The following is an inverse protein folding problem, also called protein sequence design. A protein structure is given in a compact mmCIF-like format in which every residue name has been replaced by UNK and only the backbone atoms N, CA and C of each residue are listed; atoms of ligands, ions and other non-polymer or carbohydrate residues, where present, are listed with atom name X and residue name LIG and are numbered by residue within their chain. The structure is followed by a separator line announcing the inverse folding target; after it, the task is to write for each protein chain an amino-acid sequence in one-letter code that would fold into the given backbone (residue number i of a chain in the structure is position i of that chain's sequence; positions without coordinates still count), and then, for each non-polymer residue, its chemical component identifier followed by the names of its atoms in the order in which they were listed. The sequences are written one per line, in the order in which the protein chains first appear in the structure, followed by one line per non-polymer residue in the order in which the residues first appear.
data_IF_796212321059
#
_entry.id   IF_796212321059
#
_cell.length_a   1.000
_cell.length_b   1.000
_cell.length_c   1.000
_cell.angle_alpha   90.00
_cell.angle_beta   90.00
_cell.angle_gamma   90.00
#
_symmetry.space_group_name_H-M   'P 1'
#
loop_
_entity.id
_entity.type
_entity.pdbx_description
1 polymer ?
#
# COMPACT_ATOMS: atom_id res chain seq x y z
N UNK A 1 4.30 92.70 1.09
CA UNK A 1 4.97 91.81 1.95
C UNK A 1 3.99 91.17 2.99
N UNK A 2 2.28 91.04 2.57
CA UNK A 2 1.64 90.60 3.67
C UNK A 2 1.18 89.10 1.99
N UNK A 3 1.34 89.26 1.48
CA UNK A 3 0.63 88.35 -0.40
C UNK A 3 1.73 87.16 -0.03
N UNK A 4 3.03 87.19 -0.45
CA UNK A 4 3.90 86.16 -0.25
C UNK A 4 3.55 84.92 1.03
N UNK A 5 3.22 85.57 2.36
CA UNK A 5 3.05 84.69 3.35
C UNK A 5 1.94 83.97 3.04
N UNK A 6 0.87 84.31 2.88
CA UNK A 6 0.10 84.01 2.90
C UNK A 6 -0.27 82.69 1.31
N UNK A 7 0.34 82.99 0.54
CA UNK A 7 0.59 81.72 -0.93
C UNK A 7 1.30 80.85 -0.19
N UNK A 8 2.55 81.04 0.79
CA UNK A 8 3.70 80.19 1.24
C UNK A 8 2.88 78.88 2.13
N UNK A 9 1.59 79.46 2.75
CA UNK A 9 1.21 79.01 3.75
C UNK A 9 0.01 77.67 3.26
N UNK A 10 -0.83 78.32 2.18
CA UNK A 10 -1.29 77.84 0.87
C UNK A 10 -0.67 76.48 0.51
N UNK A 11 -0.13 76.84 -0.40
CA UNK A 11 1.16 75.42 -0.75
C UNK A 11 1.49 74.96 0.87
N UNK A 12 2.27 74.88 1.83
CA UNK A 12 2.07 74.21 3.08
C UNK A 12 1.13 73.13 3.35
N UNK A 13 -0.37 73.69 3.23
CA UNK A 13 -1.65 73.46 3.70
C UNK A 13 -1.90 72.25 2.56
N UNK A 14 -1.38 72.77 1.19
CA UNK A 14 -1.83 71.97 0.24
C UNK A 14 -0.82 70.60 -0.05
N UNK A 15 0.57 70.83 0.20
CA UNK A 15 1.73 69.76 0.75
C UNK A 15 0.95 68.62 2.34
N UNK A 16 0.72 69.34 3.38
CA UNK A 16 0.06 68.49 3.91
C UNK A 16 -1.01 67.45 3.58
N UNK A 17 -2.34 68.28 2.90
CA UNK A 17 -3.31 67.65 1.99
C UNK A 17 -3.26 66.58 1.77
N UNK A 18 -1.98 66.45 0.99
CA UNK A 18 -1.80 65.93 -0.11
C UNK A 18 -0.38 64.65 0.49
N UNK A 19 0.08 64.89 1.10
CA UNK A 19 0.70 63.65 2.24
C UNK A 19 -0.17 63.56 3.06
N UNK A 20 -1.63 64.13 3.89
CA UNK A 20 -2.36 63.07 4.46
C UNK A 20 -3.36 62.10 3.40
N UNK A 21 -3.57 62.56 1.95
CA UNK A 21 -4.12 61.68 1.02
C UNK A 21 -3.16 60.64 0.93
N UNK A 22 -2.09 60.61 0.62
CA UNK A 22 -1.03 59.64 0.35
C UNK A 22 -0.83 58.49 1.35
N UNK A 23 -0.99 59.48 2.25
CA UNK A 23 -0.44 58.44 3.71
C UNK A 23 -1.81 57.69 4.02
N UNK A 24 -2.76 58.18 3.77
CA UNK A 24 -4.00 57.44 4.25
C UNK A 24 -4.33 56.25 3.10
N UNK A 25 -3.87 56.57 1.71
CA UNK A 25 -4.30 55.50 0.56
C UNK A 25 -3.40 54.25 0.75
N UNK A 26 -2.03 54.72 0.96
CA UNK A 26 -0.72 53.81 1.59
C UNK A 26 -1.56 52.78 2.74
N UNK A 27 -2.00 53.56 4.05
CA UNK A 27 -2.62 52.70 5.08
C UNK A 27 -4.00 52.07 4.78
N UNK A 28 -4.63 52.29 4.08
CA UNK A 28 -5.44 51.69 2.93
C UNK A 28 -5.10 50.39 2.32
N UNK A 29 -4.04 50.56 1.32
CA UNK A 29 -3.27 49.29 0.88
C UNK A 29 -2.84 48.14 1.57
N UNK A 30 -1.88 49.03 2.79
CA UNK A 30 -1.50 48.03 3.97
C UNK A 30 -2.28 47.06 4.70
N UNK A 31 -3.34 47.78 4.62
CA UNK A 31 -4.60 47.03 5.54
C UNK A 31 -5.03 45.74 4.51
N UNK A 32 -5.38 46.03 3.25
CA UNK A 32 -6.00 45.11 2.28
C UNK A 32 -5.22 43.94 2.13
N UNK A 33 -3.42 44.18 1.79
CA UNK A 33 -2.62 43.35 1.89
C UNK A 33 -2.56 42.71 2.80
N UNK A 34 -2.57 43.40 4.17
CA UNK A 34 -2.62 42.26 5.08
C UNK A 34 -3.55 41.34 5.56
N UNK A 35 -4.98 41.58 5.43
CA UNK A 35 -6.39 40.99 5.21
C UNK A 35 -6.15 40.14 4.07
N UNK A 36 -5.63 40.18 2.84
CA UNK A 36 -5.72 39.49 1.88
C UNK A 36 -4.60 38.40 2.22
N UNK A 37 -3.45 38.17 2.63
CA UNK A 37 -2.11 37.78 3.65
C UNK A 37 -2.80 36.66 4.17
N UNK A 38 -3.49 37.39 5.12
CA UNK A 38 -4.53 36.48 6.09
C UNK A 38 -5.62 35.46 5.87
N UNK A 39 -6.29 35.88 4.65
CA UNK A 39 -7.16 34.85 3.89
C UNK A 39 -6.04 34.01 3.38
N UNK A 40 -5.23 34.38 3.13
CA UNK A 40 -4.58 33.40 2.20
C UNK A 40 -3.99 32.29 2.72
N UNK A 41 -3.17 32.47 4.54
CA UNK A 41 -2.79 31.70 5.58
C UNK A 41 -3.94 31.21 5.89
N UNK A 42 -4.69 31.29 6.09
CA UNK A 42 -6.04 30.63 6.62
C UNK A 42 -6.64 29.69 5.76
N UNK A 43 -6.36 29.87 4.24
CA UNK A 43 -6.85 29.01 3.49
C UNK A 43 -6.22 28.10 3.06
N UNK A 44 -4.76 28.18 3.52
CA UNK A 44 -3.77 27.65 3.48
C UNK A 44 -3.69 26.42 4.53
N UNK A 45 -4.02 26.81 5.33
CA UNK A 45 -4.10 25.82 6.93
C UNK A 45 -5.14 25.21 6.83
N UNK A 46 -6.01 25.69 6.89
CA UNK A 46 -7.79 24.81 5.95
C UNK A 46 -7.66 23.97 5.18
N UNK A 47 -6.41 23.81 3.68
CA UNK A 47 -6.28 23.00 2.85
C UNK A 47 -5.17 21.35 3.78
N UNK A 48 -4.41 22.46 4.46
CA UNK A 48 -3.86 21.30 5.17
C UNK A 48 -4.29 20.31 6.00
N UNK A 49 -5.11 21.37 6.83
CA UNK A 49 -5.80 20.12 7.69
C UNK A 49 -7.23 19.18 6.95
N UNK A 50 -7.77 19.45 5.67
CA UNK A 50 -8.01 18.46 4.82
C UNK A 50 -7.06 17.12 4.82
N UNK A 51 -5.83 17.75 4.21
CA UNK A 51 -5.21 16.67 3.50
C UNK A 51 -4.89 15.86 4.93
N UNK A 52 -4.24 16.20 5.81
CA UNK A 52 -4.15 15.73 7.24
C UNK A 52 -5.67 14.60 7.75
N UNK A 53 -6.77 15.07 7.37
CA UNK A 53 -7.36 14.25 7.63
C UNK A 53 -7.76 13.38 6.76
N UNK A 54 -7.74 13.32 5.42
CA UNK A 54 -7.05 12.37 4.37
C UNK A 54 -6.14 11.50 4.61
N UNK A 55 -5.04 11.93 5.41
CA UNK A 55 -3.71 11.38 5.57
C UNK A 55 -4.09 10.11 7.20
N UNK A 56 -4.75 10.70 7.84
CA UNK A 56 -5.46 9.68 9.02
C UNK A 56 -6.69 8.87 8.29
N UNK A 57 -7.22 9.55 8.02
CA UNK A 57 -8.37 8.26 7.44
C UNK A 57 -7.29 7.06 6.32
N UNK A 58 -5.85 7.19 5.09
CA UNK A 58 -6.21 5.99 5.18
C UNK A 58 -5.04 5.36 5.61
N UNK A 59 -4.04 5.87 6.61
CA UNK A 59 -3.60 5.28 7.74
C UNK A 59 -4.63 4.29 8.70
N UNK A 60 -5.30 4.69 8.97
CA UNK A 60 -6.72 4.07 9.89
C UNK A 60 -7.30 2.86 9.14
N UNK A 61 -7.76 3.34 7.81
CA UNK A 61 -8.06 2.50 7.35
C UNK A 61 -7.61 1.19 6.75
N UNK A 62 -6.15 1.64 6.45
CA UNK A 62 -5.70 0.14 5.17
C UNK A 62 -6.08 -1.14 6.04
N UNK A 63 -6.05 -1.50 7.58
CA UNK A 63 -6.52 -2.47 7.81
C UNK A 63 -7.23 -2.77 8.34
N UNK A 64 -8.33 -1.87 8.32
CA UNK A 64 -9.82 -2.18 8.41
C UNK A 64 -10.87 -2.10 7.05
N UNK A 65 -10.68 -1.83 6.38
CA UNK A 65 -11.10 -1.67 4.88
C UNK A 65 -12.17 -3.19 4.32
N UNK A 66 -11.64 -4.41 5.03
CA UNK A 66 -12.14 -5.39 4.48
C UNK A 66 -13.52 -5.99 5.54
N UNK A 67 -13.50 -5.14 6.83
CA UNK A 67 -14.46 -4.90 7.77
C UNK A 67 -14.92 -3.77 7.83
N UNK A 68 -14.90 -2.61 6.94
CA UNK A 68 -16.11 -1.49 6.49
C UNK A 68 -17.25 -1.83 6.14
N UNK A 69 -18.00 -1.58 7.09
CA UNK A 69 -19.80 -1.29 6.71
C UNK A 69 -20.28 -0.53 5.49
N UNK A 70 -21.64 -0.66 5.46
CA UNK A 70 -21.94 0.26 4.03
C UNK A 70 -21.94 1.77 4.80
N UNK A 71 -22.10 1.61 5.74
CA UNK A 71 -22.04 3.27 6.85
C UNK A 71 -20.90 3.99 6.36
N UNK A 72 -20.00 3.28 6.12
CA UNK A 72 -18.53 4.17 5.74
C UNK A 72 -17.65 4.02 7.16
N UNK A 73 -16.81 5.57 7.30
CA UNK A 73 -15.98 6.10 8.11
C UNK A 73 -15.98 7.05 8.69
N UNK A 74 -16.54 7.61 9.88
CA UNK A 74 -16.34 9.26 9.82
C UNK A 74 -16.29 9.49 11.12
N UNK A 75 -14.77 10.26 10.98
CA UNK A 75 -13.97 11.03 12.01
C UNK A 75 -14.03 12.57 12.26
N UNK A 76 -13.91 13.30 13.02
CA UNK A 76 -14.09 14.94 13.37
C UNK A 76 -12.72 15.23 14.66
N UNK A 77 -12.18 16.00 13.89
CA UNK A 77 -10.56 16.30 15.01
C UNK A 77 -11.20 17.62 15.77
N UNK A 78 -10.99 18.07 16.46
CA UNK A 78 -12.00 18.88 17.26
C UNK A 78 -10.41 20.41 17.56
N UNK A 79 -9.46 19.98 17.60
CA UNK A 79 -8.30 20.51 17.60
C UNK A 79 -7.49 21.37 16.55
N UNK A 80 -6.89 21.86 16.85
CA UNK A 80 -5.61 22.31 15.50
C UNK A 80 -4.81 21.38 14.99
N UNK A 81 -5.00 20.83 13.88
CA UNK A 81 -5.41 21.27 12.81
C UNK A 81 -7.04 20.57 12.61
N UNK A 82 -7.83 21.62 12.47
CA UNK A 82 -9.60 21.18 12.76
C UNK A 82 -10.41 20.73 11.45
N UNK A 83 -10.42 19.26 11.62
CA UNK A 83 -10.93 18.83 10.19
C UNK A 83 -12.04 17.95 10.20
N UNK A 84 -13.26 17.52 9.92
CA UNK A 84 -13.54 16.77 10.18
C UNK A 84 -13.81 15.66 8.57
N UNK A 85 -13.71 14.35 8.65
CA UNK A 85 -13.34 13.34 7.46
C UNK A 85 -14.01 12.23 7.74
N UNK A 86 -14.34 11.64 6.07
CA UNK A 86 -15.67 10.57 5.50
C UNK A 86 -15.23 9.77 4.53
N UNK A 87 -15.38 8.61 5.41
CA UNK A 87 -15.21 7.39 3.80
C UNK A 87 -16.32 6.53 3.34
N UNK A 88 -16.12 6.90 2.11
CA UNK A 88 -17.63 6.04 1.86
C UNK A 88 -16.85 4.56 1.28
N UNK A 89 -17.47 3.18 0.75
CA UNK A 89 -17.31 2.62 0.06
C UNK A 89 -17.94 2.56 -0.90
N UNK A 90 -17.10 2.34 -1.97
CA UNK A 90 -17.63 2.90 -3.85
C UNK A 90 -17.85 1.37 -4.13
N UNK A 91 -16.83 0.75 -4.31
CA UNK A 91 -16.79 -0.97 -4.44
C UNK A 91 -16.14 -1.72 -3.60
N UNK A 92 -16.02 -2.97 -4.00
CA UNK A 92 -14.67 -4.19 -3.22
C UNK A 92 -13.17 -3.49 -2.95
N UNK A 93 -12.63 -2.30 -3.39
CA UNK A 93 -11.71 -1.78 -3.82
C UNK A 93 -11.51 -0.75 -3.81
N UNK A 94 -12.04 0.07 -3.53
CA UNK A 94 -12.30 2.00 -3.77
C UNK A 94 -13.24 2.39 -2.75
N UNK A 95 -12.44 3.62 -2.17
CA UNK A 95 -12.81 4.38 -0.98
C UNK A 95 -12.61 5.60 -1.55
N UNK A 96 -14.14 6.56 -1.65
CA UNK A 96 -13.89 8.18 -1.94
C UNK A 96 -13.91 8.80 -0.07
N UNK A 97 -12.57 9.24 -0.17
CA UNK A 97 -12.40 9.67 1.19
C UNK A 97 -12.58 11.33 0.56
N UNK A 98 -13.47 11.98 1.93
CA UNK A 98 -14.02 13.41 1.92
C UNK A 98 -13.51 14.23 3.25
N UNK A 99 -13.17 14.89 3.41
CA UNK A 99 -12.32 15.36 4.28
C UNK A 99 -12.32 17.34 4.12
N UNK A 100 -12.78 17.92 4.91
CA UNK A 100 -13.20 19.23 5.47
C UNK A 100 -12.43 19.65 6.26
N UNK A 101 -11.70 20.86 6.09
CA UNK A 101 -10.25 21.39 7.06
C UNK A 101 -10.89 22.70 7.61
N UNK A 102 -10.55 23.05 8.41
CA UNK A 102 -11.01 24.58 8.91
C UNK A 102 -10.12 25.31 9.49
N UNK A 103 -9.89 26.47 8.88
CA UNK A 103 -8.67 27.55 9.76
C UNK A 103 -9.41 29.03 9.55
N UNK A 104 -9.32 29.90 10.86
CA UNK A 104 -9.56 30.95 10.84
C UNK A 104 -11.02 31.84 9.82
N UNK A 105 -12.03 30.57 10.21
CA UNK A 105 -13.18 30.94 9.76
C UNK A 105 -13.32 30.51 8.01
N UNK A 106 -12.36 29.99 7.72
CA UNK A 106 -12.44 28.94 6.33
C UNK A 106 -12.47 27.89 6.62
N UNK A 107 -13.48 27.36 5.57
CA UNK A 107 -13.39 25.81 5.39
C UNK A 107 -12.44 25.45 4.12
N UNK A 108 -11.84 24.40 3.41
CA UNK A 108 -11.60 24.05 2.35
C UNK A 108 -12.16 22.27 2.16
N UNK A 109 -12.21 21.46 1.57
CA UNK A 109 -12.77 20.62 0.88
C UNK A 109 -11.11 19.68 0.18
N UNK A 110 -11.08 18.79 0.65
CA UNK A 110 -10.53 17.93 -0.18
C UNK A 110 -10.76 16.70 -0.10
N UNK A 111 -10.59 15.67 -1.73
CA UNK A 111 -11.62 14.36 -2.18
C UNK A 111 -10.26 13.41 -2.60
N UNK A 112 -10.49 12.67 -2.89
CA UNK A 112 -9.73 11.43 -3.08
C UNK A 112 -10.07 10.20 -3.32
N UNK A 113 -10.07 9.70 -4.87
CA UNK A 113 -10.66 8.25 -4.52
C UNK A 113 -9.21 6.96 -4.15
N UNK A 114 -9.17 6.75 -3.56
CA UNK A 114 -8.30 5.67 -2.76
C UNK A 114 -8.38 4.07 -3.39
N UNK A 115 -7.73 4.21 -4.21
CA UNK A 115 -8.02 2.44 -4.51
C UNK A 115 -6.90 1.61 -3.40
N UNK A 116 -7.47 0.47 -3.10
CA UNK A 116 -6.82 -0.33 -1.80
C UNK A 116 -5.90 -1.51 -2.55
N UNK A 117 -4.64 -1.26 -1.59
CA UNK A 117 -3.74 -2.55 -1.72
C UNK A 117 -3.38 -3.40 -0.52
N UNK A 118 -4.10 -4.47 -0.60
CA UNK A 118 -3.68 -5.03 0.42
C UNK A 118 -2.62 -5.13 1.24
N UNK A 119 -1.87 -5.51 0.57
CA UNK A 119 0.15 -5.77 0.60
C UNK A 119 0.67 -4.33 0.54
N UNK A 120 0.29 -3.47 -0.08
CA UNK A 120 0.96 -2.06 0.20
C UNK A 120 2.18 -2.04 -1.07
N UNK A 121 1.68 -2.58 -2.14
CA UNK A 121 2.77 -3.15 -2.96
C UNK A 121 4.18 -3.95 -2.60
N UNK A 122 3.89 -4.52 -1.68
CA UNK A 122 5.06 -5.53 -1.08
C UNK A 122 5.18 -6.59 -2.25
N UNK A 123 6.06 -6.81 -2.73
CA UNK A 123 5.99 -8.02 -3.63
C UNK A 123 6.73 -9.51 -2.85
N UNK A 124 7.79 -9.33 -2.01
CA UNK A 124 8.16 -10.21 -1.05
C UNK A 124 8.02 -9.69 0.76
N UNK A 125 7.75 -10.83 1.38
CA UNK A 125 7.58 -10.05 3.00
C UNK A 125 7.92 -11.36 3.44
N UNK A 126 9.48 -11.44 4.30
CA UNK A 126 9.90 -12.15 5.27
C UNK A 126 10.41 -11.99 6.58
N UNK A 127 10.72 -13.16 7.38
CA UNK A 127 12.01 -12.40 8.58
C UNK A 127 13.39 -11.96 7.55
N UNK A 128 13.89 -13.61 7.05
CA UNK A 128 14.99 -12.99 6.64
C UNK A 128 14.85 -13.71 4.94
N UNK A 129 15.55 -13.26 4.11
CA UNK A 129 15.56 -13.38 2.88
C UNK A 129 17.24 -13.32 2.04
N UNK A 130 17.39 -14.74 2.02
CA UNK A 130 18.63 -15.10 1.41
C UNK A 130 18.25 -14.87 -0.65
N UNK A 131 19.01 -14.03 -1.50
CA UNK A 131 18.87 -13.94 -2.24
C UNK A 131 19.72 -14.09 -3.26
N UNK A 132 19.41 -15.07 -4.46
CA UNK A 132 20.69 -15.57 -5.60
C UNK A 132 19.92 -15.10 -7.17
N UNK A 133 20.22 -13.95 -7.70
CA UNK A 133 19.99 -13.14 -8.31
C UNK A 133 18.13 -12.89 -8.19
N UNK A 134 17.46 -11.74 -7.84
CA UNK A 134 16.48 -11.82 -7.90
C UNK A 134 16.17 -10.75 -8.45
N UNK A 135 14.73 -10.36 -8.90
CA UNK A 135 14.18 -9.41 -9.58
C UNK A 135 12.87 -9.19 -8.59
N UNK A 136 13.17 -7.97 -8.60
CA UNK A 136 11.43 -7.72 -7.45
C UNK A 136 11.02 -6.07 -8.37
N UNK A 137 9.95 -6.21 -8.99
CA UNK A 137 8.95 -5.27 -9.50
C UNK A 137 7.93 -4.90 -8.23
N UNK A 138 8.23 -4.10 -7.49
CA UNK A 138 7.51 -3.71 -6.23
C UNK A 138 8.16 -3.58 -4.95
N UNK A 139 7.81 -3.33 -3.48
CA UNK A 139 8.38 -3.28 -2.40
C UNK A 139 8.81 -4.61 -1.69
N UNK A 140 9.98 -4.69 -1.37
CA UNK A 140 10.48 -5.51 -0.40
C UNK A 140 10.70 -5.45 0.97
N UNK A 141 10.01 -6.44 1.64
CA UNK A 141 10.31 -5.83 3.15
C UNK A 141 11.16 -7.00 4.49
N UNK A 142 12.18 -6.99 4.63
CA UNK A 142 12.54 -8.38 5.70
C UNK A 142 13.23 -7.46 7.00
N UNK A 143 13.30 -8.38 7.75
CA UNK A 143 14.62 -7.80 8.75
C UNK A 143 15.85 -8.29 8.29
N UNK A 144 16.25 -9.45 7.61
CA UNK A 144 17.61 -9.42 7.36
C UNK A 144 17.59 -9.79 5.02
N UNK A 145 18.37 -9.30 4.90
CA UNK A 145 18.22 -9.44 3.31
C UNK A 145 19.94 -10.11 3.41
N UNK A 146 20.12 -10.94 2.62
CA UNK A 146 21.02 -11.28 1.89
C UNK A 146 21.52 -11.56 0.76
N UNK A 147 22.05 -11.27 0.35
CA UNK A 147 22.07 -11.14 -1.64
C UNK A 147 23.64 -11.98 -1.84
N UNK A 148 22.91 -13.42 -2.02
CA UNK A 148 23.97 -15.18 -2.24
C UNK A 148 24.54 -14.76 -3.13
N UNK A 149 24.07 -14.29 -4.19
CA UNK A 149 24.74 -14.44 -5.15
C UNK A 149 24.25 -13.53 -6.54
N UNK A 150 25.05 -13.39 -8.19
CA UNK A 150 24.25 -12.87 -8.98
C UNK A 150 23.63 -11.35 -8.82
N UNK A 151 23.64 -10.82 -9.67
CA UNK A 151 23.07 -9.61 -9.94
C UNK A 151 21.18 -9.89 -9.43
N UNK A 152 20.57 -8.51 -8.71
CA UNK A 152 19.45 -8.39 -7.80
C UNK A 152 19.06 -7.01 -8.11
N UNK A 153 17.91 -7.11 -8.73
CA UNK A 153 17.09 -5.78 -8.73
C UNK A 153 16.04 -5.37 -8.40
N UNK A 154 15.64 -4.38 -7.30
CA UNK A 154 14.64 -3.78 -6.94
C UNK A 154 13.87 -3.23 -7.46
N UNK A 155 13.17 -2.60 -7.99
CA UNK A 155 12.17 -1.52 -8.33
C UNK A 155 11.34 -1.12 -7.47
N UNK A 156 11.35 -0.44 -6.49
CA UNK A 156 10.51 -0.04 -5.33
C UNK A 156 11.58 -0.02 -4.07
N UNK A 157 10.91 -0.33 -2.72
CA UNK A 157 12.01 0.39 -1.54
C UNK A 157 12.13 -0.58 -0.96
N UNK A 158 13.23 -0.88 -0.30
CA UNK A 158 14.16 -1.93 0.28
C UNK A 158 13.92 -1.87 2.21
N UNK A 159 12.73 -2.22 2.67
CA UNK A 159 12.36 -1.92 3.91
C UNK A 159 13.19 -3.29 4.66
N UNK A 160 14.45 -2.84 4.93
CA UNK A 160 15.21 -4.26 5.96
C UNK A 160 16.38 -3.85 6.70
N UNK A 161 16.42 -4.15 8.35
CA UNK A 161 16.80 -3.81 9.10
C UNK A 161 18.62 -4.18 9.03
N UNK A 162 18.63 -5.29 8.04
CA UNK A 162 20.04 -5.74 7.54
C UNK A 162 20.42 -5.85 5.99
N UNK A 163 20.99 -5.51 5.61
CA UNK A 163 21.48 -5.24 4.05
C UNK A 163 22.28 -5.88 3.73
N UNK A 164 22.94 -6.95 3.37
CA UNK A 164 24.34 -7.68 2.88
C UNK A 164 24.76 -7.95 1.75
N UNK A 165 25.30 -8.10 1.11
CA UNK A 165 26.01 -8.85 -0.51
C UNK A 165 27.28 -9.52 -0.05
N UNK A 166 26.92 -10.88 -0.29
CA UNK A 166 28.03 -11.58 -0.34
C UNK A 166 29.10 -11.16 -1.91
N UNK A 167 30.08 -11.67 -1.23
CA UNK A 167 31.52 -11.60 -2.42
C UNK A 167 30.78 -12.17 -4.03
N UNK A 168 30.97 -11.52 -5.03
CA UNK A 168 30.31 -11.74 -6.30
C UNK A 168 28.59 -11.69 -6.17
N UNK A 169 28.09 -11.12 -5.58
CA UNK A 169 26.92 -10.85 -5.53
C UNK A 169 27.02 -9.09 -5.53
N UNK A 170 25.88 -8.78 -6.48
CA UNK A 170 25.76 -7.37 -6.50
C UNK A 170 23.69 -6.93 -6.53
N UNK A 171 23.70 -6.29 -5.68
CA UNK A 171 22.08 -5.26 -5.90
C UNK A 171 21.28 -4.07 -6.38
N UNK A 172 20.81 -3.45 -6.67
CA UNK A 172 20.22 -1.82 -7.20
C UNK A 172 18.69 -2.46 -6.46
N UNK A 173 18.23 -0.53 -6.29
CA UNK A 173 17.22 -0.86 -5.48
C UNK A 173 17.06 1.06 -6.36
N UNK A 174 15.67 0.68 -6.55
CA UNK A 174 15.04 2.36 -7.35
C UNK A 174 14.81 3.40 -6.52
N UNK A 175 14.07 2.57 -5.46
CA UNK A 175 13.47 3.29 -4.34
C UNK A 175 14.41 3.64 -3.29
N UNK A 176 13.58 4.23 -2.08
CA UNK A 176 14.69 4.15 -1.07
C UNK A 176 14.74 2.37 -0.26
N UNK A 177 16.06 3.22 0.46
CA UNK A 177 16.31 1.97 1.43
C UNK A 177 16.11 2.53 2.65
N UNK A 178 14.84 1.89 3.73
CA UNK A 178 14.67 1.68 4.95
C UNK A 178 14.81 1.07 5.77
N UNK A 179 15.71 1.04 7.02
CA UNK A 179 16.00 0.44 7.84
C UNK A 179 15.31 0.42 9.28
N UNK A 180 14.58 1.55 9.39
CA UNK A 180 13.28 2.05 10.29
C UNK A 180 12.11 1.39 10.53
N UNK A 181 11.91 -0.16 9.20
CA UNK A 181 10.90 -0.46 9.57
C UNK A 181 10.20 -1.30 9.99
N UNK A 182 9.33 -0.99 10.62
CA UNK A 182 8.56 -2.14 12.05
C UNK A 182 8.02 -3.53 11.24
N UNK A 183 8.70 -4.61 11.71
CA UNK A 183 8.63 -5.54 11.45
C UNK A 183 7.47 -6.12 12.25
N UNK A 184 6.30 -6.99 11.42
CA UNK A 184 5.22 -7.59 11.98
C UNK A 184 5.12 -8.45 11.73
N UNK A 185 5.41 -9.66 12.80
CA UNK A 185 5.15 -11.03 12.69
C UNK A 185 3.70 -11.46 11.99
N UNK A 186 3.21 -12.48 11.24
CA UNK A 186 2.53 -12.92 10.33
C UNK A 186 1.81 -14.17 10.76
N UNK A 187 1.64 -14.20 12.12
CA UNK A 187 1.25 -15.61 12.64
C UNK A 187 -0.19 -16.08 11.85
N UNK A 188 -0.23 -16.37 10.96
CA UNK A 188 -1.69 -17.23 10.67
C UNK A 188 -2.11 -18.36 11.50
N UNK A 189 -3.29 -18.10 11.39
CA UNK A 189 -4.15 -18.96 12.63
C UNK A 189 -4.60 -19.90 12.38
N UNK A 190 -3.94 -20.65 11.49
CA UNK A 190 -4.74 -22.45 10.65
C UNK A 190 -5.27 -22.95 11.27
N UNK A 191 -5.20 -23.46 12.66
CA UNK A 191 -6.21 -24.27 13.66
C UNK A 191 -7.49 -23.43 13.33
N UNK A 192 -7.90 -22.15 13.23
CA UNK A 192 -9.26 -21.14 12.66
C UNK A 192 -9.10 -21.48 11.42
N UNK A 193 -8.40 -21.17 10.24
CA UNK A 193 -8.78 -21.57 9.30
C UNK A 193 -9.23 -22.98 9.02
N UNK A 194 -8.66 -24.17 9.44
CA UNK A 194 -9.25 -25.84 9.26
C UNK A 194 -10.95 -25.71 10.60
N UNK A 195 -11.17 -24.74 11.53
CA UNK A 195 -12.92 -24.58 11.92
C UNK A 195 -13.31 -24.22 10.83
N UNK A 196 -12.71 -23.19 10.08
CA UNK A 196 -13.84 -22.45 9.45
C UNK A 196 -13.91 -23.48 8.27
N UNK A 197 -12.90 -24.06 7.28
CA UNK A 197 -13.31 -24.78 6.54
C UNK A 197 -13.97 -26.13 6.31
N UNK A 198 -13.99 -26.56 7.59
CA UNK A 198 -15.08 -27.88 8.16
C UNK A 198 -16.87 -26.93 8.21
N UNK A 199 -16.44 -25.69 9.17
CA UNK A 199 -18.08 -25.10 9.34
C UNK A 199 -18.52 -24.84 7.72
N UNK A 200 -17.84 -24.58 6.98
CA UNK A 200 -18.10 -24.18 5.83
C UNK A 200 -18.07 -25.34 4.49
N UNK A 201 -17.39 -26.25 4.60
CA UNK A 201 -17.70 -27.35 3.38
C UNK A 201 -17.03 -26.98 3.01
N UNK A 202 -15.25 -26.44 2.80
CA UNK A 202 -14.53 -25.99 1.18
C UNK A 202 -14.09 -27.53 1.19
N UNK A 203 -13.73 -27.58 -0.63
CA UNK A 203 -13.74 -28.45 -1.08
C UNK A 203 -12.01 -28.93 -0.99
N UNK A 204 -12.26 -30.39 -0.80
CA UNK A 204 -10.97 -31.15 -0.65
C UNK A 204 -10.29 -31.78 -2.26
N UNK A 205 -8.82 -31.05 -2.46
CA UNK A 205 -8.86 -31.31 -3.73
C UNK A 205 -8.27 -33.24 -3.74
N UNK A 206 -8.40 -33.32 -5.37
CA UNK A 206 -8.27 -35.08 -5.31
C UNK A 206 -7.16 -35.59 -4.60
N UNK A 207 -6.64 -36.55 -3.94
CA UNK A 207 -5.23 -37.69 -3.05
C UNK A 207 -4.63 -37.54 -4.75
N UNK A 208 -3.43 -37.17 -4.49
CA UNK A 208 -2.53 -37.98 -5.39
C UNK A 208 -1.77 -39.37 -5.12
N UNK A 209 -1.23 -39.79 -5.94
CA UNK A 209 -0.65 -41.40 -5.59
C UNK A 209 0.24 -41.35 -4.60
N UNK A 210 0.89 -40.48 -3.88
CA UNK A 210 2.09 -40.02 -3.10
C UNK A 210 1.80 -39.90 -1.61
N UNK A 211 0.69 -40.07 -1.58
CA UNK A 211 -0.41 -39.85 -0.54
C UNK A 211 -0.58 -38.68 -0.04
N UNK A 212 -0.05 -37.62 -0.68
CA UNK A 212 -0.75 -36.15 -0.40
C UNK A 212 -1.67 -35.18 -1.46
N UNK A 213 -2.09 -34.33 -1.71
CA UNK A 213 -3.04 -33.65 -2.74
C UNK A 213 -2.61 -33.66 -3.71
N UNK A 214 -3.36 -33.43 -4.92
CA UNK A 214 -2.98 -32.78 -6.52
C UNK A 214 -3.92 -32.19 -6.23
N UNK A 215 -3.22 -30.55 -7.41
CA UNK A 215 -4.46 -29.89 -8.30
C UNK A 215 -4.20 -29.59 -9.44
N UNK A 216 -4.90 -30.55 -10.65
CA UNK A 216 -4.32 -30.70 -11.97
C UNK A 216 -5.28 -29.82 -12.47
N UNK A 217 -7.03 -29.72 -12.09
CA UNK A 217 -8.04 -29.18 -13.35
C UNK A 217 -8.40 -27.69 -12.52
N UNK A 218 -9.14 -27.24 -13.46
CA UNK A 218 -9.87 -25.92 -13.20
C UNK A 218 -10.40 -26.01 -11.53
N UNK A 219 -10.15 -25.27 -10.71
CA UNK A 219 -10.51 -25.41 -9.31
C UNK A 219 -10.68 -23.45 -9.20
N UNK A 220 -12.47 -23.84 -8.19
CA UNK A 220 -12.62 -22.80 -8.16
C UNK A 220 -13.16 -22.59 -6.69
N UNK A 221 -13.05 -21.46 -5.85
CA UNK A 221 -14.10 -21.19 -4.67
C UNK A 221 -12.99 -21.26 -3.95
N UNK A 222 -13.41 -21.89 -2.49
CA UNK A 222 -12.29 -22.55 -1.65
C UNK A 222 -12.03 -23.92 -1.24
N UNK A 223 -11.02 -24.23 -1.32
CA UNK A 223 -10.21 -25.50 -1.22
C UNK A 223 -9.46 -25.59 0.17
N UNK A 224 -9.71 -26.80 0.97
CA UNK A 224 -8.70 -27.27 1.75
C UNK A 224 -7.91 -28.24 1.74
N UNK A 225 -6.71 -28.41 1.78
CA UNK A 225 -5.82 -29.85 1.89
C UNK A 225 -5.39 -30.15 3.07
N UNK A 226 -5.56 -31.19 4.00
CA UNK A 226 -5.33 -31.50 5.38
C UNK A 226 -3.39 -31.96 4.72
N UNK A 227 -2.78 -31.90 4.48
CA UNK A 227 -1.57 -32.01 4.47
C UNK A 227 -0.71 -31.83 2.30
N UNK A 228 0.61 -32.65 2.74
CA UNK A 228 1.22 -31.94 1.45
C UNK A 228 0.67 -31.81 0.08
N UNK A 229 0.65 -30.94 -0.71
CA UNK A 229 -0.49 -30.38 -1.76
C UNK A 229 1.07 -29.99 -3.06
N UNK A 230 0.35 -30.57 -4.25
CA UNK A 230 0.68 -30.18 -5.56
C UNK A 230 -0.18 -29.69 -6.29
N UNK A 231 0.39 -27.95 -6.77
CA UNK A 231 -0.31 -27.44 -7.75
C UNK A 231 0.69 -28.22 -8.80
N UNK A 232 -0.55 -28.23 -9.91
CA UNK A 232 0.21 -29.02 -11.44
C UNK A 232 -0.97 -28.92 -11.97
N UNK A 233 -1.20 -27.67 -12.51
CA UNK A 233 -2.28 -26.83 -12.88
C UNK A 233 -2.21 -27.14 -14.77
N UNK A 234 -3.09 -28.03 -15.21
CA UNK A 234 -3.22 -27.67 -16.74
C UNK A 234 -4.50 -27.07 -17.48
N UNK A 235 -5.37 -26.49 -16.77
CA UNK A 235 -6.09 -25.39 -16.72
C UNK A 235 -6.42 -24.42 -15.91
N UNK A 236 -6.82 -23.44 -16.53
CA UNK A 236 -6.57 -22.19 -15.10
C UNK A 236 -7.76 -22.01 -13.91
N UNK A 237 -7.04 -21.94 -12.71
CA UNK A 237 -7.41 -22.02 -11.57
C UNK A 237 -7.94 -20.85 -11.30
N UNK A 238 -9.28 -20.56 -10.88
CA UNK A 238 -9.43 -18.89 -9.38
C UNK A 238 -10.56 -19.08 -8.39
N UNK A 239 -8.92 -19.92 -6.88
CA UNK A 239 -9.71 -20.38 -6.03
C UNK A 239 -8.54 -19.94 -4.85
N UNK A 240 -9.09 -20.21 -3.61
CA UNK A 240 -8.29 -19.51 -2.62
C UNK A 240 -8.22 -21.29 -1.93
N UNK A 241 -6.89 -21.53 -1.30
CA UNK A 241 -6.67 -22.91 -1.10
C UNK A 241 -5.40 -22.45 0.54
N UNK A 242 -6.25 -23.25 1.26
CA UNK A 242 -5.29 -24.07 2.61
C UNK A 242 -4.91 -24.92 2.48
N UNK A 243 -3.62 -25.07 2.96
CA UNK A 243 -2.95 -26.54 2.92
C UNK A 243 -2.25 -26.70 4.65
N UNK A 244 -2.50 -27.43 5.34
CA UNK A 244 -2.40 -28.04 6.14
C UNK A 244 -1.21 -28.97 6.01
N UNK A 245 -0.29 -28.65 5.81
CA UNK A 245 1.41 -28.78 5.65
C UNK A 245 2.01 -28.33 4.09
N UNK A 246 3.12 -28.90 3.28
CA UNK A 246 3.80 -28.41 2.63
C UNK A 246 3.20 -28.00 1.39
N UNK A 247 3.82 -27.15 0.43
CA UNK A 247 2.72 -26.68 -0.70
C UNK A 247 4.27 -27.10 -1.77
N UNK A 248 3.97 -27.56 -2.79
CA UNK A 248 4.56 -27.45 -4.14
C UNK A 248 3.70 -27.00 -5.59
N UNK A 249 4.79 -25.81 -5.94
CA UNK A 249 4.18 -25.39 -7.28
C UNK A 249 4.83 -25.91 -8.72
N UNK A 250 4.32 -27.22 -8.97
CA UNK A 250 4.98 -28.05 -10.27
C UNK A 250 4.42 -26.98 -11.70
N UNK A 251 3.43 -26.72 -11.53
CA UNK A 251 2.35 -26.46 -13.13
C UNK A 251 1.56 -25.33 -12.46
N UNK A 252 1.65 -24.35 -13.60
CA UNK A 252 0.91 -23.60 -13.64
C UNK A 252 -0.08 -23.10 -14.91
N UNK A 253 -1.37 -22.66 -15.57
CA UNK A 253 -1.85 -22.34 -16.37
C UNK A 253 -1.86 -21.33 -16.53
N UNK A 254 -2.01 -20.90 -17.36
CA UNK A 254 -2.07 -19.45 -18.00
C UNK A 254 -3.28 -18.81 -17.74
N UNK A 255 -3.81 -17.54 -17.20
CA UNK A 255 -4.38 -16.85 -16.54
C UNK A 255 -5.39 -17.80 -15.36
N UNK A 256 -4.45 -18.08 -14.71
CA UNK A 256 -4.89 -18.76 -13.46
C UNK A 256 -4.58 -17.25 -12.02
N UNK A 257 -5.17 -17.22 -11.32
CA UNK A 257 -5.95 -16.92 -9.90
C UNK A 257 -5.73 -17.37 -8.98
N UNK A 258 -5.01 -17.50 -7.96
CA UNK A 258 -4.59 -17.90 -6.70
C UNK A 258 -4.21 -17.21 -5.98
N UNK A 259 -4.67 -17.60 -4.47
CA UNK A 259 -3.99 -17.31 -3.16
C UNK A 259 -4.50 -18.47 -2.24
N UNK A 260 -2.87 -18.87 -1.89
CA UNK A 260 -2.78 -20.28 -1.27
C UNK A 260 -2.24 -19.40 0.24
N UNK A 261 -2.56 -20.73 0.83
CA UNK A 261 -1.85 -20.75 2.85
C UNK A 261 -1.14 -21.52 2.96
N UNK A 262 0.64 -21.58 3.38
CA UNK A 262 1.04 -23.43 3.65
C UNK A 262 1.07 -23.04 4.91
N UNK A 263 0.71 -24.24 5.50
CA UNK A 263 1.23 -24.30 7.33
C UNK A 263 2.33 -24.64 7.72
N UNK A 264 2.94 -25.42 6.21
CA UNK A 264 4.59 -25.74 6.12
C UNK A 264 5.17 -25.21 5.12
N UNK A 265 6.27 -25.67 4.67
CA UNK A 265 6.92 -24.65 3.16
C UNK A 265 6.39 -24.74 2.53
N UNK A 266 6.65 -23.64 1.23
CA UNK A 266 5.85 -23.68 -0.33
C UNK A 266 7.27 -23.75 -1.32
N UNK A 267 7.53 -24.49 -1.81
CA UNK A 267 8.52 -24.97 -2.65
C UNK A 267 7.96 -24.48 -4.52
N UNK A 268 9.22 -23.51 -4.31
CA UNK A 268 8.98 -23.57 -6.27
C UNK A 268 9.95 -23.85 -7.35
N UNK A 269 9.77 -24.88 -7.87
CA UNK A 269 10.30 -25.57 -8.82
C UNK A 269 10.75 -24.91 -10.33
N UNK A 270 11.71 -25.25 -11.04
CA UNK A 270 11.86 -24.65 -12.36
C UNK A 270 11.19 -24.70 -13.42
N UNK A 271 10.42 -23.66 -13.31
CA UNK A 271 10.07 -23.01 -14.89
C UNK A 271 9.97 -21.95 -14.96
N UNK A 272 9.86 -21.30 -16.29
CA UNK A 272 10.36 -20.31 -16.86
C UNK A 272 9.41 -18.74 -16.84
N UNK A 273 7.98 -19.17 -16.13
CA UNK A 273 7.41 -18.18 -16.35
C UNK A 273 5.93 -18.53 -15.88
N UNK A 274 5.01 -17.95 -15.62
CA UNK A 274 3.74 -18.38 -15.13
C UNK A 274 2.57 -16.80 -14.96
N UNK A 275 1.91 -17.20 -15.85
CA UNK A 275 0.94 -16.26 -16.84
C UNK A 275 -0.48 -16.21 -15.61
N UNK A 276 -0.37 -14.86 -14.86
CA UNK A 276 -1.63 -14.91 -13.81
C UNK A 276 -1.41 -14.34 -12.81
N UNK A 277 -2.58 -14.71 -11.38
CA UNK A 277 -1.99 -13.81 -10.41
C UNK A 277 -1.93 -15.22 -8.99
N UNK A 278 -0.30 -14.47 -8.47
CA UNK A 278 -0.36 -15.86 -7.80
C UNK A 278 -0.21 -15.18 -6.01
N UNK A 279 -0.88 -15.20 -4.81
CA UNK A 279 -0.80 -14.66 -3.79
C UNK A 279 -0.14 -16.05 -3.13
N UNK A 280 0.99 -16.29 -2.38
CA UNK A 280 1.68 -17.29 -1.44
C UNK A 280 2.07 -16.61 -0.01
N UNK A 281 1.54 -17.54 0.59
CA UNK A 281 1.97 -17.81 1.95
C UNK A 281 2.40 -18.68 2.78
N UNK A 282 3.50 -18.61 3.15
CA UNK A 282 4.21 -19.80 4.22
C UNK A 282 4.49 -19.64 6.01
N UNK A 283 4.08 -20.30 6.43
CA UNK A 283 4.02 -20.00 8.20
C UNK A 283 5.77 -20.74 8.37
N UNK A 284 5.91 -21.93 7.10
CA UNK A 284 7.33 -22.14 7.11
C UNK A 284 8.20 -21.56 6.33
N UNK A 285 9.13 -21.88 5.30
CA UNK A 285 9.69 -21.44 4.06
C UNK A 285 9.13 -21.34 2.96
N UNK A 286 9.66 -20.10 2.15
CA UNK A 286 9.74 -20.17 0.67
C UNK A 286 10.98 -20.50 0.12
N UNK A 287 11.10 -22.36 -0.68
CA UNK A 287 12.31 -22.58 -1.41
C UNK A 287 11.94 -22.28 -2.51
N UNK A 288 13.28 -21.37 -3.25
CA UNK A 288 13.14 -21.31 -4.56
C UNK A 288 14.58 -22.16 -5.09
N UNK A 289 14.55 -22.86 -5.95
CA UNK A 289 15.88 -23.69 -6.57
C UNK A 289 15.84 -23.96 -7.57
N UNK A 290 16.61 -23.61 -8.60
CA UNK A 290 16.38 -23.81 -10.01
C UNK A 290 17.37 -23.14 -11.07
N UNK A 291 17.44 -23.69 -11.95
CA UNK A 291 19.10 -23.18 -13.18
C UNK A 291 18.48 -21.75 -13.94
N UNK A 292 16.81 -22.02 -14.10
CA UNK A 292 16.36 -20.71 -14.75
C UNK A 292 15.42 -19.93 -14.16
N UNK A 293 15.39 -18.55 -14.72
CA UNK A 293 15.08 -17.49 -13.79
C UNK A 293 13.18 -18.15 -14.25
N UNK A 294 12.09 -17.93 -12.87
CA UNK A 294 10.75 -18.21 -12.46
C UNK A 294 10.46 -16.54 -12.34
N UNK A 295 9.67 -16.61 -13.59
CA UNK A 295 9.05 -14.83 -13.02
C UNK A 295 6.79 -15.28 -13.40
N UNK A 296 6.81 -14.18 -12.17
CA UNK A 296 5.08 -14.42 -12.14
C UNK A 296 4.63 -12.91 -11.73
N UNK A 297 3.50 -12.56 -11.64
CA UNK A 297 2.88 -11.62 -11.13
C UNK A 297 2.22 -11.93 -10.00
N UNK A 298 2.39 -11.28 -8.79
CA UNK A 298 1.92 -12.08 -7.59
C UNK A 298 2.43 -11.05 -6.19
N UNK A 299 2.30 -12.22 -5.05
CA UNK A 299 3.26 -11.28 -4.00
C UNK A 299 3.66 -12.87 -3.33
N UNK A 300 4.67 -12.90 -2.41
CA UNK A 300 4.80 -13.91 -1.70
C UNK A 300 5.53 -13.89 0.06
N UNK A 301 4.70 -14.42 1.02
CA UNK A 301 4.85 -14.01 2.20
C UNK A 301 5.46 -14.96 2.79
N UNK A 302 6.33 -14.93 3.87
CA UNK A 302 7.21 -16.09 4.22
C UNK A 302 7.94 -15.60 5.73
N UNK A 303 8.19 -16.62 6.77
CA UNK A 303 9.37 -16.15 7.98
C UNK A 303 10.59 -16.42 7.22
N UNK A 304 10.52 -17.13 6.61
CA UNK A 304 11.88 -17.50 5.89
C UNK A 304 12.19 -17.46 4.38
N UNK A 305 12.86 -16.64 3.53
CA UNK A 305 12.81 -16.96 1.73
C UNK A 305 14.47 -17.29 1.62
N UNK A 306 14.75 -18.22 0.99
CA UNK A 306 15.48 -19.04 0.18
C UNK A 306 15.23 -18.99 -1.18
N UNK A 307 15.61 -18.02 -2.01
CA UNK A 307 15.52 -17.49 -3.17
C UNK A 307 16.24 -17.38 -4.05
N UNK A 308 16.57 -18.22 -5.42
CA UNK A 308 17.29 -17.92 -6.43
C UNK A 308 16.57 -17.77 -7.88
N UNK A 309 16.88 -17.07 -8.78
CA UNK A 309 16.50 -16.75 -9.97
C UNK A 309 15.20 -16.41 -10.35
N UNK A 310 14.60 -15.70 -9.36
CA UNK A 310 13.41 -15.03 -9.42
C UNK A 310 12.49 -13.72 -10.08
N UNK A 311 11.93 -13.77 -10.77
CA UNK A 311 11.21 -12.34 -10.99
C UNK A 311 9.81 -12.25 -10.59
N UNK A 312 9.81 -11.14 -9.74
CA UNK A 312 8.34 -11.46 -9.44
C UNK A 312 8.04 -9.85 -9.46
N UNK A 313 7.17 -9.71 -10.51
CA UNK A 313 5.95 -8.17 -10.24
C UNK A 313 4.69 -8.38 -9.43
N UNK A 314 4.58 -7.13 -8.88
CA UNK A 314 3.14 -6.89 -8.20
C UNK A 314 2.24 -7.26 -8.42
N UNK A 315 1.50 -7.86 -8.06
CA UNK A 315 0.10 -8.28 -8.49
C UNK A 315 -1.00 -8.40 -7.31
N UNK A 316 -1.69 -8.09 -7.05
CA UNK A 316 -2.77 -7.76 -6.13
C UNK A 316 -4.51 -9.04 -6.41
N UNK A 317 -4.39 -9.25 -7.55
CA UNK A 317 -5.82 -9.37 -7.97
C UNK A 317 -5.98 -10.79 -7.20
N UNK A 318 -4.91 -11.59 -7.10
CA UNK A 318 -5.29 -13.22 -6.23
C UNK A 318 -6.26 -12.68 -4.84
N UNK A 319 -4.80 -11.85 -4.33
CA UNK A 319 -5.54 -11.41 -3.23
C UNK A 319 -6.77 -10.30 -2.85
N UNK A 320 -7.21 -10.11 -3.70
CA UNK A 320 -8.48 -9.07 -3.61
C UNK A 320 -9.49 -10.39 -3.96
N UNK A 321 -9.18 -11.06 -5.12
CA UNK A 321 -10.77 -11.98 -5.18
C UNK A 321 -10.80 -12.51 -4.13
N UNK A 322 -9.87 -12.77 -3.21
CA UNK A 322 -10.25 -13.20 -1.86
C UNK A 322 -10.32 -12.78 -0.46
N UNK A 323 -9.96 -11.64 -0.49
CA UNK A 323 -10.00 -10.35 0.23
C UNK A 323 -11.03 -10.79 1.55
N UNK A 324 -12.19 -11.30 1.55
CA UNK A 324 -12.49 -11.52 2.84
C UNK A 324 -12.36 -13.05 3.54
N UNK A 325 -11.51 -13.51 3.06
CA UNK A 325 -11.24 -14.84 3.27
C UNK A 325 -9.62 -14.80 3.97
N UNK A 326 -8.68 -14.26 3.45
CA UNK A 326 -7.78 -13.80 3.93
C UNK A 326 -7.46 -13.40 5.41
N UNK A 327 -6.47 -13.97 6.29
CA UNK A 327 -6.51 -13.72 7.53
C UNK A 327 -5.88 -12.04 7.51
N UNK A 328 -6.35 -11.76 8.85
CA UNK A 328 -6.29 -10.32 8.69
C UNK A 328 -5.10 -9.74 9.13
N UNK A 329 -4.42 -10.52 9.45
CA UNK A 329 -2.93 -10.77 10.48
C UNK A 329 -2.05 -10.34 9.30
N UNK A 330 -2.44 -10.43 7.92
CA UNK A 330 -1.74 -10.64 6.96
C UNK A 330 -2.04 -9.19 6.16
N UNK A 331 -3.11 -8.64 6.32
CA UNK A 331 -2.86 -6.90 6.37
C UNK A 331 -2.45 -5.79 7.14
N UNK A 332 -1.99 -6.84 8.07
CA UNK A 332 -0.91 -5.84 9.31
C UNK A 332 0.39 -5.57 8.50
N UNK A 333 0.63 -6.42 7.44
CA UNK A 333 2.45 -6.44 6.84
C UNK A 333 2.08 -5.24 5.72
N UNK A 334 0.86 -3.63 5.19
CA UNK A 334 1.35 -3.05 4.82
C UNK A 334 0.08 -2.54 3.87
N UNK A 335 -1.26 -3.00 4.52
CA UNK A 335 -2.48 -3.02 3.65
C UNK A 335 -2.38 -1.38 3.94
N UNK A 336 -2.62 -0.59 2.41
CA UNK A 336 -2.58 0.96 2.24
C UNK A 336 -3.41 1.06 0.88
N UNK A 337 -3.49 2.40 0.50
CA UNK A 337 -4.25 3.02 -0.60
C UNK A 337 -3.09 3.58 -1.63
N UNK A 338 -3.77 3.32 -2.70
CA UNK A 338 -3.34 4.32 -3.79
C UNK A 338 -4.54 5.32 -3.89
N UNK A 339 -3.98 6.66 -3.65
CA UNK A 339 -4.41 7.76 -3.54
C UNK A 339 -4.44 8.52 -5.24
N UNK A 340 -5.94 8.32 -5.66
CA UNK A 340 -6.08 9.71 -6.76
C UNK A 340 -6.76 11.00 -6.38
N UNK A 341 -6.28 12.66 -6.36
CA UNK A 341 -6.93 13.30 -6.06
C UNK A 341 -7.63 13.60 -7.45
N UNK A 342 -9.36 14.21 -6.80
CA UNK A 342 -10.39 14.37 -7.89
C UNK A 342 -9.97 16.06 -7.82
N UNK A 343 -9.26 17.11 -7.60
CA UNK A 343 -9.07 18.14 -8.05
C UNK A 343 -8.05 18.48 -9.41
N UNK A 344 -8.27 19.36 -9.76
CA UNK A 344 -7.79 19.24 -10.98
C UNK A 344 -6.95 20.41 -10.87
N UNK A 345 -6.56 21.20 -9.83
CA UNK A 345 -5.54 21.75 -9.58
C UNK A 345 -4.00 21.58 -9.24
N UNK A 346 -3.40 21.71 -9.53
CA UNK A 346 -1.50 21.15 -9.43
C UNK A 346 -1.27 21.42 -7.95
N UNK A 347 -1.02 20.09 -7.12
CA UNK A 347 -0.45 20.50 -5.56
C UNK A 347 1.03 20.76 -5.88
N UNK A 348 1.34 21.77 -4.92
CA UNK A 348 2.92 21.79 -4.98
C UNK A 348 3.51 20.82 -4.64
#
# INVERSE_FOLDING_TARGET
MNGERGAAMLWLLFIVALLLILGTSLLYLARSELAVSGHLINATRAQYAAEAGIKLAVTHLGQSFPELGEEGWLYEHADEPVFAVRAEKKDYRTLLITSVGYAGGLAQKAEVLAVYRPLGRQVLVAGDIAAGALVAEGHVAAREVLFTAGASSIDGDLRAEWVEAAGGAAFAVSGHICPDWPQRETDVDFSGLMLQAAREDWEEPPPSADGGYIITGPAAGTLFAPGDTVIALQEAADCFLVVDGDLTVNGWAPGSRMAALAAGDVILPPAAAWEGSLFLYAAGKILRSGEDMLSFDGCLVACEMDVSKLHVRYCDEAALAYLKLLPKELFRLGATFDLEWTDPEPRR
#
